data_IF_984034255408
#
_entry.id   IF_984034255408
#
_cell.length_a   1.000
_cell.length_b   1.000
_cell.length_c   1.000
_cell.angle_alpha   90.00
_cell.angle_beta   90.00
_cell.angle_gamma   90.00
#
_symmetry.space_group_name_H-M   'P 1'
#
loop_
_entity.id
_entity.type
_entity.pdbx_description
1 polymer ?
#
# COMPACT_ATOMS: atom_id res chain seq x y z
N UNK A 1 -23.45 -31.56 -40.21
CA UNK A 1 -23.56 -30.31 -39.73
C UNK A 1 -22.11 -30.10 -39.77
N UNK A 2 -21.01 -29.98 -40.64
CA UNK A 2 -19.39 -29.57 -40.54
C UNK A 2 -19.05 -28.54 -39.56
N UNK A 3 -18.50 -28.53 -38.50
CA UNK A 3 -17.95 -27.12 -37.80
C UNK A 3 -16.69 -26.90 -38.71
N UNK A 4 -16.85 -26.17 -39.10
CA UNK A 4 -15.14 -25.52 -39.36
C UNK A 4 -13.77 -25.22 -38.48
N UNK A 5 -12.89 -26.40 -38.91
CA UNK A 5 -12.00 -26.15 -37.88
C UNK A 5 -10.98 -24.35 -37.73
N UNK A 6 -11.62 -23.58 -38.69
CA UNK A 6 -11.29 -22.36 -38.06
C UNK A 6 -12.05 -21.85 -37.09
N UNK A 7 -13.34 -22.10 -36.97
CA UNK A 7 -14.47 -21.88 -35.94
C UNK A 7 -14.03 -22.40 -34.62
N UNK A 8 -13.31 -23.90 -34.77
CA UNK A 8 -12.97 -23.77 -33.46
C UNK A 8 -11.65 -23.28 -32.91
N UNK A 9 -11.04 -22.76 -33.64
CA UNK A 9 -9.58 -22.34 -33.63
C UNK A 9 -9.44 -21.24 -33.34
N UNK A 10 -10.77 -20.26 -33.87
CA UNK A 10 -11.34 -18.82 -33.25
C UNK A 10 -11.79 -19.21 -31.68
N UNK A 11 -12.49 -19.97 -31.70
CA UNK A 11 -13.79 -19.79 -30.16
C UNK A 11 -12.50 -20.55 -29.03
N UNK A 12 -11.68 -21.66 -29.12
CA UNK A 12 -10.83 -21.46 -27.94
C UNK A 12 -9.59 -20.18 -28.00
N UNK A 13 -8.97 -19.39 -28.83
CA UNK A 13 -8.21 -18.58 -28.50
C UNK A 13 -9.58 -17.41 -27.69
N UNK A 14 -10.51 -17.28 -27.87
CA UNK A 14 -11.67 -16.84 -27.63
C UNK A 14 -11.40 -16.93 -26.09
N UNK A 15 -11.70 -18.56 -25.52
CA UNK A 15 -11.88 -18.94 -24.33
C UNK A 15 -10.75 -18.90 -23.59
N UNK A 16 -9.30 -18.73 -24.58
CA UNK A 16 -7.82 -18.29 -23.59
C UNK A 16 -7.92 -17.34 -23.24
N UNK A 17 -8.56 -16.22 -24.37
CA UNK A 17 -8.34 -14.87 -24.16
C UNK A 17 -9.26 -14.51 -22.89
N UNK A 18 -10.25 -14.74 -22.61
CA UNK A 18 -11.38 -15.06 -21.56
C UNK A 18 -10.41 -15.29 -20.08
N UNK A 19 -10.33 -16.37 -19.73
CA UNK A 19 -9.38 -17.15 -18.85
C UNK A 19 -8.25 -15.90 -18.90
N UNK A 20 -7.26 -15.62 -19.53
CA UNK A 20 -6.05 -14.68 -19.01
C UNK A 20 -6.41 -13.41 -18.42
N UNK A 21 -7.81 -12.90 -19.07
CA UNK A 21 -8.54 -11.83 -18.21
C UNK A 21 -8.87 -11.73 -17.10
N UNK A 22 -9.92 -13.07 -17.02
CA UNK A 22 -10.11 -14.02 -15.30
C UNK A 22 -8.79 -14.32 -14.47
N UNK A 23 -8.14 -13.84 -14.38
CA UNK A 23 -6.97 -14.46 -13.56
C UNK A 23 -6.37 -13.48 -13.20
N UNK A 24 -6.43 -12.05 -13.30
CA UNK A 24 -6.34 -11.03 -12.63
C UNK A 24 -6.84 -11.01 -11.96
N UNK A 25 -6.93 -11.25 -10.58
CA UNK A 25 -6.98 -10.68 -9.40
C UNK A 25 -6.27 -9.35 -9.27
N UNK A 26 -6.48 -8.05 -9.62
CA UNK A 26 -6.18 -6.99 -9.43
C UNK A 26 -5.48 -7.02 -8.12
N UNK A 27 -4.29 -6.52 -8.18
CA UNK A 27 -3.53 -6.06 -6.47
C UNK A 27 -4.23 -5.41 -5.53
N UNK A 28 -5.03 -3.98 -6.39
CA UNK A 28 -6.15 -3.35 -5.63
C UNK A 28 -7.02 -4.00 -5.29
N UNK A 29 -7.94 -4.77 -6.02
CA UNK A 29 -8.61 -6.00 -5.36
C UNK A 29 -8.14 -6.42 -3.97
N UNK A 30 -7.07 -6.86 -4.17
CA UNK A 30 -6.66 -8.14 -2.88
C UNK A 30 -6.11 -7.21 -1.69
N UNK A 31 -5.71 -6.09 -1.85
CA UNK A 31 -5.35 -4.96 -1.26
C UNK A 31 -6.43 -4.49 -0.32
N UNK A 32 -7.76 -4.05 -0.93
CA UNK A 32 -8.79 -3.60 0.04
C UNK A 32 -8.90 -4.78 1.21
N UNK A 33 -9.64 -3.92 2.31
CA UNK A 33 -9.65 -4.07 3.81
C UNK A 33 -8.72 -4.01 5.24
N UNK A 34 -8.68 -4.02 6.23
CA UNK A 34 -7.77 -4.15 7.19
C UNK A 34 -6.95 -4.77 7.74
N UNK A 35 -5.94 -4.52 7.65
CA UNK A 35 -4.76 -5.65 7.53
C UNK A 35 -4.02 -4.79 9.23
N UNK A 36 -3.43 -5.13 10.09
CA UNK A 36 -2.45 -4.92 10.88
C UNK A 36 -1.64 -5.79 11.32
N UNK A 37 -0.51 -5.19 12.30
CA UNK A 37 0.65 -6.16 13.08
C UNK A 37 -0.20 -7.47 14.17
N UNK A 38 0.46 -8.51 14.78
CA UNK A 38 0.06 -8.67 15.50
C UNK A 38 -0.40 -8.41 17.32
N UNK A 39 0.45 -7.11 17.28
CA UNK A 39 -0.13 -6.45 18.52
C UNK A 39 -1.23 -5.30 18.32
N UNK A 40 -1.24 -5.35 17.12
CA UNK A 40 -2.57 -4.39 17.04
C UNK A 40 -1.89 -2.55 16.87
N UNK A 41 -0.31 -3.07 17.16
CA UNK A 41 0.42 -0.67 17.40
C UNK A 41 0.09 -0.29 15.81
N UNK A 42 0.06 -0.58 14.65
CA UNK A 42 -0.40 -0.21 13.68
C UNK A 42 -1.73 -1.16 12.54
N UNK A 43 -2.80 -0.59 12.08
CA UNK A 43 -3.89 -0.70 11.55
C UNK A 43 -4.11 0.19 9.91
N UNK A 44 -3.74 -0.95 8.82
CA UNK A 44 -3.57 0.08 7.70
C UNK A 44 -5.16 -0.65 7.20
N UNK A 45 -5.75 0.13 6.47
CA UNK A 45 -7.19 -0.02 6.12
C UNK A 45 -7.32 1.03 4.75
N UNK A 46 -7.69 0.15 3.55
CA UNK A 46 -7.58 0.11 2.46
C UNK A 46 -8.93 0.23 2.03
N UNK A 47 -9.80 1.35 1.30
CA UNK A 47 -11.00 1.53 0.64
C UNK A 47 -11.19 1.01 -0.93
N UNK A 48 -12.29 0.86 -1.29
CA UNK A 48 -12.63 0.56 -2.94
C UNK A 48 -12.49 1.83 -3.37
N UNK A 49 -12.59 3.17 -3.06
CA UNK A 49 -12.70 4.21 -3.51
C UNK A 49 -11.19 5.16 -3.36
N UNK A 50 -10.61 4.10 -2.84
CA UNK A 50 -8.88 5.23 -3.22
C UNK A 50 -8.31 5.83 -2.08
N UNK A 51 -9.22 5.49 -0.96
CA UNK A 51 -8.97 6.19 0.48
C UNK A 51 -8.76 5.36 1.03
N UNK A 52 -7.67 5.47 2.64
CA UNK A 52 -7.19 4.55 3.46
C UNK A 52 -7.10 5.52 4.60
N UNK A 53 -7.28 4.56 5.85
CA UNK A 53 -7.15 5.16 7.34
C UNK A 53 -5.50 3.92 7.51
N UNK A 54 -4.91 5.00 8.49
CA UNK A 54 -4.04 4.39 9.44
C UNK A 54 -4.27 4.18 10.64
N UNK A 55 -4.50 3.64 11.64
CA UNK A 55 -4.16 4.03 13.11
C UNK A 55 -3.23 3.30 13.70
N UNK A 56 -2.30 4.05 14.71
CA UNK A 56 -1.12 3.64 15.07
C UNK A 56 -1.04 4.02 16.65
N UNK A 57 -0.78 3.30 17.46
CA UNK A 57 -0.27 3.66 18.70
C UNK A 57 1.01 4.91 19.19
N UNK A 58 0.76 5.81 19.46
CA UNK A 58 1.70 7.21 20.40
C UNK A 58 1.55 6.43 21.57
N UNK A 59 2.70 7.70 22.38
CA UNK A 59 2.90 8.02 23.40
C UNK A 59 2.77 9.06 23.90
N UNK A 60 1.36 9.26 24.22
CA UNK A 60 1.07 10.96 25.04
C UNK A 60 0.96 11.12 26.06
N UNK A 61 1.68 11.58 26.90
CA UNK A 61 1.80 12.35 28.76
C UNK A 61 1.54 10.72 29.05
N UNK A 62 2.69 9.67 28.71
CA UNK A 62 2.88 8.36 29.37
C UNK A 62 1.41 7.67 29.06
N UNK A 63 0.61 7.82 28.03
CA UNK A 63 -0.52 6.98 28.33
C UNK A 63 -0.16 6.87 26.49
N UNK A 64 -1.16 4.95 26.15
CA UNK A 64 -0.53 4.86 25.04
C UNK A 64 -2.65 5.69 24.24
N UNK A 65 -2.33 5.92 23.55
CA UNK A 65 -3.44 6.80 22.47
C UNK A 65 -3.32 6.38 20.98
N UNK A 66 -4.56 6.12 20.50
CA UNK A 66 -4.70 6.14 19.19
C UNK A 66 -4.67 7.05 18.32
N UNK A 67 -3.61 7.49 17.32
CA UNK A 67 -3.50 8.50 16.33
C UNK A 67 -4.44 7.42 15.12
N UNK A 68 -5.15 8.79 14.73
CA UNK A 68 -5.36 8.03 13.40
C UNK A 68 -5.16 9.19 12.13
N UNK A 69 -5.14 8.92 11.05
CA UNK A 69 -4.49 9.38 9.83
C UNK A 69 -5.03 8.74 8.57
N UNK A 70 -6.31 9.86 7.97
CA UNK A 70 -6.70 9.91 6.78
C UNK A 70 -5.42 10.15 5.62
N UNK A 71 -5.69 9.02 4.29
CA UNK A 71 -5.07 9.38 3.61
C UNK A 71 -5.48 8.69 2.41
N UNK A 72 -5.08 8.94 0.87
CA UNK A 72 -5.28 8.08 -0.25
C UNK A 72 -4.77 7.10 -0.58
N UNK A 73 -4.59 6.28 -1.31
CA UNK A 73 -3.80 5.11 -1.60
C UNK A 73 -3.44 4.95 -2.72
N UNK A 74 -2.32 4.57 -3.84
CA UNK A 74 -2.16 4.13 -4.89
C UNK A 74 -1.53 3.29 -5.06
N UNK A 75 -1.41 1.79 -6.25
CA UNK A 75 -0.50 0.92 -6.36
C UNK A 75 -0.03 0.63 -7.65
N UNK A 76 1.19 0.46 -8.35
CA UNK A 76 1.88 0.53 -9.12
C UNK A 76 1.79 -1.07 -9.32
N UNK A 77 1.38 -1.80 -10.04
CA UNK A 77 2.03 -3.05 -9.97
C UNK A 77 2.75 -3.75 -11.53
N UNK A 78 2.74 -2.36 -12.01
CA UNK A 78 3.46 -2.87 -13.28
C UNK A 78 5.48 -2.58 -12.51
N UNK A 79 5.48 -2.73 -11.48
CA UNK A 79 6.97 -2.85 -11.19
C UNK A 79 7.33 -3.90 -9.57
N UNK A 80 8.67 -4.13 -10.01
CA UNK A 80 9.39 -5.20 -8.82
C UNK A 80 9.81 -4.56 -8.19
N UNK A 81 9.90 -3.98 -6.77
CA UNK A 81 8.85 -4.86 -6.29
C UNK A 81 7.54 -3.52 -6.54
N UNK A 82 6.25 -4.16 -6.26
CA UNK A 82 5.23 -3.29 -6.43
C UNK A 82 5.34 -2.49 -5.39
N UNK A 83 5.23 -0.98 -6.27
CA UNK A 83 4.73 0.36 -5.39
C UNK A 83 4.01 0.60 -4.39
N UNK A 84 3.37 1.48 -3.77
CA UNK A 84 2.22 1.06 -2.91
C UNK A 84 2.60 2.67 -2.17
N UNK A 85 2.05 3.53 -2.80
CA UNK A 85 1.70 5.04 -2.30
C UNK A 85 1.12 5.56 -0.98
N UNK A 86 1.11 5.87 -0.57
CA UNK A 86 0.47 6.24 0.80
C UNK A 86 0.57 7.92 0.68
N UNK A 87 -0.92 8.80 0.09
CA UNK A 87 -0.69 10.20 -0.22
C UNK A 87 -1.64 10.96 1.02
N UNK A 88 -1.11 11.59 2.10
CA UNK A 88 -1.61 12.14 2.84
C UNK A 88 -1.52 13.60 2.47
N UNK A 89 -3.35 14.00 2.76
CA UNK A 89 -3.61 15.39 2.42
C UNK A 89 -3.57 15.85 3.21
N UNK A 90 -3.18 17.30 3.79
CA UNK A 90 -2.77 18.16 4.79
C UNK A 90 -3.11 19.76 3.89
N UNK A 91 -3.61 20.63 4.75
CA UNK A 91 -3.22 21.75 4.39
C UNK A 91 -2.66 22.78 5.01
N UNK A 92 -2.04 23.18 4.12
CA UNK A 92 -0.34 24.37 4.52
C UNK A 92 -1.21 25.53 5.77
N UNK A 93 -0.38 26.08 6.26
CA UNK A 93 -0.80 26.67 8.02
C UNK A 93 -0.81 27.82 7.12
N UNK A 94 -0.12 27.99 6.26
CA UNK A 94 0.31 29.68 6.14
C UNK A 94 -0.59 30.25 4.59
N UNK A 95 -0.40 29.00 3.79
CA UNK A 95 -0.95 29.76 2.47
C UNK A 95 -2.23 29.07 2.43
N UNK A 96 -2.81 28.03 2.86
CA UNK A 96 -4.32 27.57 3.35
C UNK A 96 -4.74 26.66 2.17
N UNK A 97 -3.89 26.67 0.92
CA UNK A 97 -3.58 25.45 0.05
C UNK A 97 -3.65 23.87 0.48
N UNK A 98 -4.55 23.47 -0.22
CA UNK A 98 -4.34 21.94 0.10
C UNK A 98 -3.09 21.15 -0.61
N UNK A 99 -1.87 20.16 0.48
CA UNK A 99 -1.25 19.91 -0.27
C UNK A 99 -0.75 18.55 -0.49
N UNK A 100 -0.13 17.44 -1.18
CA UNK A 100 -0.31 16.33 -1.10
C UNK A 100 0.96 16.30 -0.61
N UNK A 101 1.18 15.43 0.45
CA UNK A 101 2.61 14.71 0.80
C UNK A 101 2.48 13.08 0.23
N UNK A 102 3.55 12.40 -0.54
CA UNK A 102 3.18 10.86 -0.34
C UNK A 102 4.26 10.11 -0.07
N UNK A 103 3.80 9.24 1.41
CA UNK A 103 4.82 8.64 1.34
C UNK A 103 5.25 6.99 0.37
N UNK A 104 6.19 7.10 -0.30
CA UNK A 104 6.39 5.59 -1.30
C UNK A 104 6.95 4.91 -0.36
N UNK A 105 5.91 3.62 -0.35
CA UNK A 105 6.34 2.24 -0.29
C UNK A 105 6.83 1.17 -1.12
N UNK A 106 7.10 -0.30 -0.46
CA UNK A 106 6.59 -1.27 -1.58
C UNK A 106 5.77 -2.36 -0.51
N UNK A 107 5.04 -3.07 -1.47
CA UNK A 107 4.50 -4.14 -0.57
C UNK A 107 4.45 -5.98 -1.48
N UNK A 108 4.72 -6.32 -0.81
CA UNK A 108 4.26 -8.27 -0.80
C UNK A 108 3.03 -8.50 -0.35
N UNK A 109 2.42 -9.52 -1.35
CA UNK A 109 1.44 -10.62 -0.83
C UNK A 109 2.39 -12.06 -0.04
N UNK A 110 2.50 -12.31 0.97
CA UNK A 110 2.83 -13.46 1.62
C UNK A 110 1.57 -14.28 1.15
N UNK A 111 0.72 -14.10 1.18
CA UNK A 111 -0.96 -15.24 1.20
C UNK A 111 -1.70 -14.37 1.12
N UNK A 112 -3.44 -14.72 0.87
CA UNK A 112 -4.53 -13.96 0.64
C UNK A 112 -4.52 -13.02 2.05
N UNK A 113 -4.04 -13.35 3.28
CA UNK A 113 -3.80 -13.04 4.52
C UNK A 113 -3.16 -12.47 5.02
N UNK A 114 -2.17 -12.44 4.38
CA UNK A 114 -0.49 -11.87 4.87
C UNK A 114 0.22 -10.94 3.69
N UNK A 115 0.73 -9.63 4.26
CA UNK A 115 1.06 -8.71 3.46
C UNK A 115 2.40 -8.45 4.19
N UNK A 116 3.64 -8.08 3.01
CA UNK A 116 4.41 -7.15 3.43
C UNK A 116 4.63 -6.30 3.25
N UNK A 117 5.25 -4.94 4.29
CA UNK A 117 5.13 -3.95 3.62
C UNK A 117 6.73 -2.63 3.82
N UNK A 118 7.03 -2.33 3.09
CA UNK A 118 8.65 -1.76 3.89
C UNK A 118 8.20 0.01 3.38
N UNK A 119 8.17 0.94 4.58
CA UNK A 119 8.08 2.36 4.61
C UNK A 119 9.51 2.55 4.19
N UNK A 120 9.90 3.76 3.59
CA UNK A 120 10.98 4.80 3.38
C UNK A 120 11.67 5.04 4.57
N UNK A 121 13.03 5.00 4.39
CA UNK A 121 14.40 5.40 5.59
C UNK A 121 13.84 7.34 5.73
N UNK A 122 13.79 7.73 7.16
CA UNK A 122 13.52 8.71 7.61
C UNK A 122 12.64 9.58 7.16
N UNK A 123 12.03 10.96 7.81
CA UNK A 123 11.72 11.33 9.64
C UNK A 123 10.85 11.65 9.75
N UNK A 124 10.09 11.29 9.98
CA UNK A 124 8.49 11.85 10.24
C UNK A 124 8.09 11.69 11.66
N UNK A 125 8.30 12.50 12.55
CA UNK A 125 7.49 12.71 13.89
C UNK A 125 5.74 12.69 13.28
N UNK A 126 4.90 11.95 13.65
CA UNK A 126 3.74 11.97 13.28
C UNK A 126 3.38 12.37 14.47
N UNK A 127 3.89 12.19 15.53
CA UNK A 127 3.37 13.02 16.63
C UNK A 127 3.72 14.31 17.09
N UNK A 128 4.11 15.16 16.33
CA UNK A 128 4.11 16.32 16.45
C UNK A 128 2.99 17.23 15.35
N UNK A 129 2.87 17.14 14.39
CA UNK A 129 2.12 17.57 13.66
C UNK A 129 2.62 18.45 12.68
N UNK A 130 4.41 18.29 12.49
CA UNK A 130 4.96 19.41 12.22
C UNK A 130 5.00 19.27 10.54
N UNK A 131 5.59 19.93 9.46
CA UNK A 131 5.91 19.86 8.06
C UNK A 131 7.12 19.09 8.20
N UNK A 132 6.77 18.57 6.47
CA UNK A 132 8.09 16.87 6.43
C UNK A 132 9.15 17.76 6.53
N UNK A 133 10.03 16.84 7.69
CA UNK A 133 11.84 17.29 7.29
C UNK A 133 11.88 17.72 5.52
N UNK A 134 12.53 18.95 4.70
CA UNK A 134 12.40 19.10 3.22
C UNK A 134 13.80 18.10 2.04
N UNK A 135 13.70 17.09 3.22
CA UNK A 135 14.68 15.90 2.17
C UNK A 135 13.48 15.24 1.95
N UNK A 136 13.63 14.61 0.46
CA UNK A 136 12.57 13.93 -0.30
C UNK A 136 13.05 12.40 0.27
N UNK A 137 11.36 11.76 0.39
CA UNK A 137 11.49 10.41 0.60
C UNK A 137 12.29 9.10 -0.97
N UNK A 138 13.20 8.67 -0.20
CA UNK A 138 13.66 7.68 -0.94
C UNK A 138 12.94 5.98 -1.04
N UNK A 139 12.19 5.81 -2.30
CA UNK A 139 11.40 4.66 -1.64
C UNK A 139 12.14 2.95 -1.52
N UNK A 140 12.14 2.75 -0.83
CA UNK A 140 12.77 0.72 -0.89
C UNK A 140 12.69 0.50 -2.14
N UNK A 141 13.67 -0.30 -2.15
CA UNK A 141 13.84 -1.37 -3.60
C UNK A 141 13.88 -2.62 -3.27
N UNK A 142 13.56 -3.03 -1.75
CA UNK A 142 13.34 -4.40 -2.25
C UNK A 142 13.12 -4.31 -0.68
N UNK A 143 12.77 -5.93 -0.34
CA UNK A 143 12.44 -6.54 0.75
C UNK A 143 14.09 -6.97 1.58
N UNK A 144 14.86 -6.40 1.81
CA UNK A 144 16.30 -6.94 2.66
C UNK A 144 15.99 -7.10 3.88
N UNK A 145 16.78 -7.21 5.16
CA UNK A 145 16.69 -7.62 5.88
C UNK A 145 17.44 -6.75 6.94
N UNK A 146 16.34 -6.44 8.40
CA UNK A 146 16.71 -5.19 9.02
C UNK A 146 18.26 -5.09 9.66
N UNK A 147 19.23 -3.91 9.42
CA UNK A 147 20.38 -3.92 9.34
C UNK A 147 20.32 -3.15 7.91
N UNK A 148 20.38 -3.51 6.99
CA UNK A 148 20.88 -2.95 5.65
C UNK A 148 20.82 -1.40 5.22
N UNK A 149 21.51 -0.73 5.19
CA UNK A 149 21.46 0.87 4.85
C UNK A 149 20.92 1.57 4.33
N UNK A 150 19.85 0.21 3.29
CA UNK A 150 18.60 1.13 2.37
C UNK A 150 17.44 0.29 2.64
N UNK A 151 17.96 -0.34 3.71
CA UNK A 151 15.97 -1.20 4.12
C UNK A 151 15.07 -0.39 5.26
N UNK A 152 14.59 0.44 4.50
CA UNK A 152 12.86 1.19 5.08
C UNK A 152 12.38 0.29 6.18
N UNK A 153 11.74 0.80 6.98
CA UNK A 153 11.05 -0.29 7.96
C UNK A 153 10.08 -1.01 7.54
N UNK A 154 10.37 -2.34 7.66
CA UNK A 154 9.60 -3.66 7.44
C UNK A 154 8.64 -4.26 8.92
N UNK A 155 7.72 -4.25 8.16
CA UNK A 155 6.27 -4.47 8.35
C UNK A 155 5.32 -6.01 7.92
N UNK A 156 4.91 -6.67 8.78
CA UNK A 156 3.98 -7.86 8.28
C UNK A 156 2.77 -7.57 9.10
N UNK A 157 1.66 -7.77 7.78
CA UNK A 157 0.26 -7.18 8.22
C UNK A 157 -0.30 -8.75 8.34
N UNK A 158 -1.41 -8.72 9.06
CA UNK A 158 -2.46 -9.84 9.15
C UNK A 158 -3.84 -8.89 8.26
N UNK A 159 -4.73 -9.57 7.77
CA UNK A 159 -5.93 -9.54 7.39
C UNK A 159 -6.74 -9.55 8.51
N UNK A 160 -7.46 -8.57 8.90
CA UNK A 160 -8.38 -8.91 9.83
C UNK A 160 -9.61 -9.48 9.74
#
# INVERSE_FOLDING_TARGET
MKISTKNLIISAILLVSVFLLSCSDQIEKKLIGEWSDDRKNETLIFNQDGSSVSIFQVMDNEKKVDKVNQSKWKVDSSKNPIHLDIVYCYKDEESKEDLEDILPCIIRFLSKNKIQIVKPRHRFDFNTGEKPMELPYVRPTGFFEEGDEFSGRRMTLNRQ
#
